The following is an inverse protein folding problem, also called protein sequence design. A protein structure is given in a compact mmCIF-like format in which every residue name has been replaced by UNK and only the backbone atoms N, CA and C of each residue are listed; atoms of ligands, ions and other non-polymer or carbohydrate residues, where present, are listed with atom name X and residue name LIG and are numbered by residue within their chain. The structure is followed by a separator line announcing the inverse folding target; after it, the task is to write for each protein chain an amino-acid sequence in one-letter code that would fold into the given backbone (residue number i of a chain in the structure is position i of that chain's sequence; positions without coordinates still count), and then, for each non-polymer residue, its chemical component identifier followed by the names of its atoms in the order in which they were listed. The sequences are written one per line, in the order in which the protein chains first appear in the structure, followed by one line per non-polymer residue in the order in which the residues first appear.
data_IF_685987768574
#
_entry.id   IF_685987768574
#
_cell.length_a   1.000
_cell.length_b   1.000
_cell.length_c   1.000
_cell.angle_alpha   90.00
_cell.angle_beta   90.00
_cell.angle_gamma   90.00
#
_symmetry.space_group_name_H-M   'P 1'
#
loop_
_entity.id
_entity.type
_entity.pdbx_description
1 polymer ?
#
# COMPACT_ATOMS: atom_id res chain seq x y z
N UNK A 1 45.17 -2.64 62.04
CA UNK A 1 44.81 -2.48 60.99
C UNK A 1 44.35 -3.14 60.00
N UNK A 2 43.16 -2.60 59.55
CA UNK A 2 41.61 -3.21 58.81
C UNK A 2 41.56 -2.27 57.65
N UNK A 3 42.10 -3.20 56.50
CA UNK A 3 41.86 -2.53 54.89
C UNK A 3 40.47 -2.83 54.39
N UNK A 4 40.24 -1.52 54.03
CA UNK A 4 39.07 -1.53 53.33
C UNK A 4 39.17 -1.55 51.53
N UNK A 5 38.77 -3.30 51.39
CA UNK A 5 38.35 -3.26 50.26
C UNK A 5 37.48 -2.20 49.29
N UNK A 6 37.66 -1.50 48.56
CA UNK A 6 36.68 -0.63 47.72
C UNK A 6 36.32 -1.82 46.12
N UNK A 7 34.88 -2.57 46.47
CA UNK A 7 34.29 -3.08 45.22
C UNK A 7 33.91 -2.24 44.49
N UNK A 8 34.76 -1.50 43.50
CA UNK A 8 34.07 -0.93 41.60
C UNK A 8 33.06 -2.02 41.49
N UNK A 9 31.88 -1.45 41.76
CA UNK A 9 30.69 -1.99 40.70
C UNK A 9 31.03 -1.15 39.23
N UNK A 10 31.38 -2.37 37.99
CA UNK A 10 31.36 -2.11 36.57
C UNK A 10 29.54 -2.18 36.10
N UNK A 11 29.12 -1.01 36.26
CA UNK A 11 27.89 -0.89 35.60
C UNK A 11 27.86 -0.91 33.98
N UNK A 12 27.87 -2.46 33.24
CA UNK A 12 27.75 -2.33 31.68
C UNK A 12 26.18 -1.58 31.43
N UNK A 13 26.36 -0.12 30.75
CA UNK A 13 25.48 0.23 30.14
C UNK A 13 25.61 -0.65 28.40
N UNK A 14 23.99 -1.10 28.81
CA UNK A 14 23.94 -1.99 27.10
C UNK A 14 23.41 -0.64 25.95
N UNK A 15 23.98 -0.22 25.33
CA UNK A 15 23.72 0.65 24.37
C UNK A 15 22.69 0.02 23.16
N UNK A 16 20.94 0.04 23.51
CA UNK A 16 20.31 -0.48 22.75
C UNK A 16 20.33 0.62 21.20
N UNK A 17 20.62 -0.55 20.29
CA UNK A 17 21.53 0.67 18.64
C UNK A 17 19.96 0.02 18.12
N UNK A 18 19.06 1.14 17.83
CA UNK A 18 17.57 1.52 17.64
C UNK A 18 18.43 2.00 16.13
N UNK A 19 18.30 0.79 15.30
CA UNK A 19 18.31 0.44 13.75
C UNK A 19 17.04 1.26 13.15
N UNK A 20 17.30 2.47 12.25
CA UNK A 20 16.40 3.21 11.95
C UNK A 20 15.67 2.06 11.30
N UNK A 21 14.47 2.09 11.17
CA UNK A 21 13.17 0.87 10.04
C UNK A 21 13.14 1.76 9.25
N UNK A 22 13.71 1.77 7.98
CA UNK A 22 13.29 1.81 6.57
C UNK A 22 12.26 1.13 6.23
N UNK A 23 11.24 1.85 5.67
CA UNK A 23 9.84 1.07 5.16
C UNK A 23 10.15 0.43 4.04
N UNK A 24 9.60 -0.99 4.03
CA UNK A 24 9.65 -2.16 2.67
C UNK A 24 9.24 -0.97 1.42
N UNK A 25 9.90 -1.53 -0.02
CA UNK A 25 9.38 -0.99 -1.32
C UNK A 25 9.14 -1.84 -1.76
N UNK A 26 7.73 -1.58 -2.39
CA UNK A 26 6.88 -2.28 -3.43
C UNK A 26 6.46 -1.96 -4.85
N UNK A 27 6.76 -2.10 -5.67
CA UNK A 27 6.27 -1.93 -7.00
C UNK A 27 5.23 -2.70 -7.61
N UNK A 28 4.28 -1.33 -8.30
CA UNK A 28 3.42 -1.76 -8.93
C UNK A 28 3.54 -1.29 -10.31
N UNK A 29 2.91 -2.02 -11.47
CA UNK A 29 3.62 -1.51 -12.88
C UNK A 29 1.82 -1.60 -13.74
N UNK A 30 1.71 -0.21 -14.21
CA UNK A 30 1.07 0.09 -14.57
C UNK A 30 1.11 -0.33 -16.34
N UNK A 31 0.53 -1.62 -17.10
CA UNK A 31 0.50 -2.24 -18.05
C UNK A 31 -0.52 -2.40 -19.20
N UNK A 32 -0.60 -1.83 -20.42
CA UNK A 32 -1.29 -2.15 -21.57
C UNK A 32 -1.23 -3.71 -21.49
N UNK A 33 -0.62 -4.64 -21.15
CA UNK A 33 -0.99 -6.19 -21.47
C UNK A 33 0.09 -6.74 -20.25
N UNK A 34 -0.63 -7.63 -19.44
CA UNK A 34 0.17 -8.71 -18.21
C UNK A 34 -0.47 -9.59 -18.17
N UNK A 35 0.02 -10.39 -17.04
CA UNK A 35 -0.67 -11.82 -16.51
C UNK A 35 -1.81 -12.21 -16.94
N UNK A 36 -2.74 -11.15 -16.20
CA UNK A 36 -3.99 -10.74 -15.85
C UNK A 36 -5.11 -10.27 -16.63
N UNK A 37 -4.76 -10.27 -17.91
CA UNK A 37 -5.08 -9.40 -18.78
C UNK A 37 -4.88 -7.89 -19.32
N UNK A 38 -5.55 -7.42 -20.24
CA UNK A 38 -5.39 -6.04 -20.77
C UNK A 38 -5.80 -4.55 -19.55
N UNK A 39 -4.87 -3.67 -19.85
CA UNK A 39 -5.25 -2.45 -19.14
C UNK A 39 -4.91 -3.14 -17.38
N UNK A 40 -3.42 -3.25 -16.93
CA UNK A 40 -4.00 -3.92 -15.30
C UNK A 40 -2.92 -2.72 -14.76
N UNK A 41 -2.78 -2.77 -13.48
CA UNK A 41 -2.22 -3.14 -12.76
C UNK A 41 -1.20 -4.41 -11.69
N UNK A 42 -0.16 -4.43 -12.15
CA UNK A 42 0.45 -5.75 -11.80
C UNK A 42 1.70 -5.35 -10.44
N UNK A 43 1.40 -5.96 -9.32
CA UNK A 43 0.06 -6.59 -8.97
C UNK A 43 -0.83 -5.83 -8.86
N UNK A 44 -2.38 -6.31 -8.08
CA UNK A 44 -3.41 -5.60 -8.31
C UNK A 44 -3.70 -5.20 -6.87
N UNK A 45 -3.21 -6.37 -6.32
CA UNK A 45 -3.43 -6.54 -4.28
C UNK A 45 -2.25 -6.58 -4.07
N UNK A 46 -1.64 -5.37 -2.78
CA UNK A 46 -0.32 -5.08 -2.22
C UNK A 46 -0.94 -5.03 -0.89
N UNK A 47 0.62 -6.12 -0.26
CA UNK A 47 0.12 -5.91 1.52
C UNK A 47 1.26 -5.36 1.70
N UNK A 48 0.82 -4.24 2.37
CA UNK A 48 2.23 -3.49 3.21
C UNK A 48 2.04 -3.04 4.75
N UNK A 49 3.33 -2.99 5.05
CA UNK A 49 3.12 -2.17 6.61
C UNK A 49 3.42 -1.04 6.40
N UNK A 50 2.34 0.16 7.78
CA UNK A 50 2.72 1.10 7.94
C UNK A 50 4.02 1.64 7.74
N UNK A 51 4.26 3.00 7.06
CA UNK A 51 5.12 3.18 6.65
C UNK A 51 6.10 2.92 5.25
N UNK A 52 5.84 1.72 4.89
CA UNK A 52 5.95 1.07 3.55
C UNK A 52 5.95 2.11 2.48
N UNK A 53 6.63 2.07 1.37
CA UNK A 53 6.62 2.93 -0.12
C UNK A 53 6.16 1.88 -1.12
N UNK A 54 4.77 2.05 -1.98
CA UNK A 54 4.58 1.65 -3.08
C UNK A 54 5.08 2.67 -4.56
N UNK A 55 5.98 2.13 -4.90
CA UNK A 55 6.30 2.41 -6.64
C UNK A 55 5.47 2.30 -7.54
N UNK A 56 4.62 3.11 -7.63
CA UNK A 56 3.51 2.66 -9.75
C UNK A 56 4.15 3.42 -10.22
N UNK A 57 4.35 2.32 -11.27
CA UNK A 57 5.53 2.83 -12.83
C UNK A 57 4.85 2.40 -14.08
N UNK A 58 4.59 3.39 -14.50
CA UNK A 58 4.04 3.74 -15.70
C UNK A 58 4.75 2.97 -17.06
N UNK A 59 4.78 1.89 -16.86
CA UNK A 59 5.59 1.11 -18.14
C UNK A 59 5.13 1.05 -19.63
N UNK A 60 3.63 0.95 -19.37
CA UNK A 60 3.34 1.44 -20.66
C UNK A 60 2.35 3.18 -20.54
N UNK A 61 2.86 3.47 -21.50
CA UNK A 61 2.11 5.36 -22.17
C UNK A 61 0.78 5.25 -21.37
N UNK A 62 -0.03 6.10 -21.48
CA UNK A 62 -1.37 6.31 -21.13
C UNK A 62 -1.75 5.93 -20.22
N UNK A 63 -1.91 5.52 -19.26
CA UNK A 63 -2.00 5.11 -17.82
C UNK A 63 -1.68 6.50 -16.85
N UNK A 64 -2.09 6.46 -15.77
CA UNK A 64 -1.99 7.09 -14.05
C UNK A 64 -2.65 6.38 -13.52
N UNK A 65 -2.18 6.13 -12.05
CA UNK A 65 -2.80 6.08 -10.75
C UNK A 65 -3.44 7.35 -9.75
N UNK A 66 -4.70 6.81 -9.03
CA UNK A 66 -5.15 7.65 -8.20
C UNK A 66 -5.54 6.86 -7.50
N UNK A 67 -5.95 7.40 -5.85
CA UNK A 67 -7.17 6.28 -5.19
C UNK A 67 -8.08 7.24 -5.37
N UNK A 68 -9.10 5.80 -5.09
CA UNK A 68 -10.30 6.39 -5.40
C UNK A 68 -11.28 7.02 -4.17
N UNK A 69 -11.94 7.91 -4.25
CA UNK A 69 -12.85 9.10 -3.73
C UNK A 69 -13.54 8.12 -2.56
N UNK A 70 -13.66 8.50 -1.32
CA UNK A 70 -14.62 7.64 -0.46
C UNK A 70 -13.93 6.19 0.07
N UNK A 71 -12.64 5.60 -0.95
CA UNK A 71 -12.86 4.08 -0.38
C UNK A 71 -10.78 4.28 -0.02
N UNK A 72 -10.67 4.80 0.69
CA UNK A 72 -9.19 4.51 1.40
C UNK A 72 -9.51 4.87 2.85
N UNK A 73 -8.62 4.85 3.86
CA UNK A 73 -9.15 5.19 5.29
C UNK A 73 -9.31 6.86 5.56
N UNK A 74 -10.00 6.76 6.46
CA UNK A 74 -10.79 8.35 6.84
C UNK A 74 -9.53 9.58 7.26
N UNK A 75 -8.56 8.48 7.81
CA UNK A 75 -7.08 9.63 7.73
C UNK A 75 -5.89 9.28 6.84
N UNK A 76 -6.44 8.40 5.79
CA UNK A 76 -5.60 8.20 4.45
C UNK A 76 -5.40 9.36 4.17
N UNK A 77 -4.05 9.58 3.46
CA UNK A 77 -3.74 10.82 2.57
C UNK A 77 -4.42 10.39 0.86
N UNK A 78 -5.08 10.94 0.35
CA UNK A 78 -5.07 10.73 -1.44
C UNK A 78 -4.10 11.05 -2.31
N UNK A 79 -4.25 10.33 -3.29
CA UNK A 79 -2.56 10.60 -3.99
C UNK A 79 -3.19 10.29 -5.67
N UNK A 80 -2.45 10.89 -6.24
CA UNK A 80 -3.07 10.94 -8.14
C UNK A 80 -1.37 11.23 -8.76
N UNK A 81 -1.07 10.92 -9.53
CA UNK A 81 -0.09 10.66 -10.77
C UNK A 81 -0.70 11.67 -11.82
N UNK A 82 -0.13 11.74 -13.02
CA UNK A 82 -0.19 12.51 -13.73
C UNK A 82 0.07 11.53 -15.14
N UNK A 83 -0.63 11.46 -15.88
CA UNK A 83 -0.26 10.45 -17.42
C UNK A 83 0.24 10.23 -17.52
N UNK A 84 1.10 8.69 -17.96
CA UNK A 84 1.92 8.36 -17.89
C UNK A 84 3.03 8.81 -17.15
N UNK A 85 3.29 9.02 -15.77
CA UNK A 85 4.30 9.50 -14.87
C UNK A 85 4.26 8.27 -13.60
N UNK A 86 5.40 8.36 -13.22
CA UNK A 86 5.57 7.34 -12.10
C UNK A 86 5.10 8.21 -10.51
N UNK A 87 4.74 7.28 -9.61
CA UNK A 87 4.14 7.79 -8.60
C UNK A 87 4.73 7.06 -7.26
N UNK A 88 5.77 7.94 -6.29
CA UNK A 88 6.09 7.15 -5.20
C UNK A 88 4.61 7.57 -3.96
N UNK A 89 4.37 6.50 -3.64
CA UNK A 89 3.47 6.84 -2.39
C UNK A 89 3.98 6.18 -1.26
N UNK A 90 4.30 6.57 0.23
CA UNK A 90 4.75 6.11 1.41
C UNK A 90 2.85 6.35 1.80
N UNK A 91 2.98 4.63 2.24
CA UNK A 91 1.90 4.62 3.21
C UNK A 91 1.55 4.56 5.10
N UNK A 92 1.01 5.69 5.66
CA UNK A 92 1.44 5.56 7.02
C UNK A 92 -0.19 5.08 7.40
N UNK A 93 -1.40 5.66 7.24
CA UNK A 93 -2.35 4.89 8.12
C UNK A 93 -2.77 3.87 7.74
N UNK A 94 -2.94 2.88 8.40
CA UNK A 94 -3.47 1.27 8.32
C UNK A 94 -4.78 1.64 7.80
N UNK A 95 -5.17 0.21 6.75
CA UNK A 95 -6.64 -0.13 5.78
C UNK A 95 -6.21 -0.24 4.80
N UNK A 96 -7.36 -0.19 3.94
CA UNK A 96 -7.65 -0.76 2.28
C UNK A 96 -7.56 0.88 1.67
N UNK A 97 -6.79 0.72 0.86
CA UNK A 97 -7.18 1.78 -0.48
C UNK A 97 -7.23 1.50 -2.00
N UNK A 98 -8.52 1.84 -1.86
CA UNK A 98 -8.45 1.75 -3.60
C UNK A 98 -8.03 2.38 -4.62
N UNK A 99 -7.25 2.10 -5.66
CA UNK A 99 -6.92 2.89 -6.55
C UNK A 99 -7.41 2.37 -8.15
N UNK A 100 -7.15 3.33 -8.81
CA UNK A 100 -7.73 3.15 -10.29
C UNK A 100 -6.98 4.00 -11.43
N UNK A 101 -6.71 3.47 -12.55
CA UNK A 101 -6.68 4.09 -13.43
C UNK A 101 -7.69 5.07 -14.17
N UNK A 102 -7.65 6.15 -14.21
CA UNK A 102 -8.85 6.82 -14.99
C UNK A 102 -9.15 6.73 -16.28
N UNK A 103 -9.04 6.76 -17.55
CA UNK A 103 -9.06 6.07 -18.79
C UNK A 103 -9.48 4.78 -18.99
N UNK A 104 -8.94 4.06 -17.55
CA UNK A 104 -9.19 2.54 -17.99
C UNK A 104 -10.15 1.94 -16.57
N UNK A 105 -10.52 2.90 -15.86
CA UNK A 105 -11.73 2.01 -15.23
C UNK A 105 -12.84 1.31 -15.32
N UNK A 106 -13.16 2.06 -16.72
CA UNK A 106 -14.55 1.31 -17.51
C UNK A 106 -14.48 0.04 -17.65
N UNK A 107 -12.96 -0.47 -17.90
CA UNK A 107 -12.36 -2.05 -18.39
C UNK A 107 -12.08 -2.55 -17.27
N UNK A 108 -12.15 -1.99 -16.18
CA UNK A 108 -11.14 -2.82 -14.67
C UNK A 108 -10.08 -2.49 -14.43
N UNK A 109 -8.95 -1.23 -14.87
CA UNK A 109 -7.89 -1.08 -14.56
C UNK A 109 -8.03 -0.65 -13.22
N UNK A 110 -8.09 -1.11 -11.68
CA UNK A 110 -8.16 -1.21 -10.12
C UNK A 110 -7.51 -1.69 -9.56
N UNK A 111 -7.03 -1.63 -8.59
CA UNK A 111 -6.24 -2.35 -7.34
C UNK A 111 -6.55 -1.90 -6.23
N UNK A 112 -6.41 -2.28 -5.49
CA UNK A 112 -5.78 -2.30 -3.70
C UNK A 112 -4.33 -2.49 -2.84
N UNK A 113 -4.63 -1.31 -2.38
CA UNK A 113 -3.19 -1.37 -1.16
C UNK A 113 -3.68 -1.85 0.28
N UNK A 114 -3.48 -2.67 0.59
CA UNK A 114 -3.70 -3.15 2.17
C UNK A 114 -2.60 -2.70 3.25
N UNK A 115 -3.06 -1.77 4.17
CA UNK A 115 -1.72 -1.62 4.74
C UNK A 115 -2.12 -1.66 6.34
N UNK A 116 -1.20 -3.09 7.04
CA UNK A 116 -1.23 -3.29 8.02
C UNK A 116 -3.10 -4.10 8.39
N UNK A 117 -3.70 -3.49 8.89
CA UNK A 117 -5.14 -4.05 9.70
C UNK A 117 -6.11 -3.05 8.75
N UNK A 118 -6.98 -3.87 7.60
CA UNK A 118 -7.80 -3.57 7.14
C UNK A 118 -8.96 -3.26 7.60
N UNK A 119 -9.11 -2.21 8.40
CA UNK A 119 -10.02 -2.07 9.42
C UNK A 119 -11.58 -1.37 8.94
N UNK A 120 -10.88 -0.68 7.79
CA UNK A 120 -12.09 0.41 6.94
C UNK A 120 -12.72 -0.65 5.74
N UNK A 121 -12.52 -1.36 5.56
CA UNK A 121 -12.73 -2.82 4.89
C UNK A 121 -13.88 -3.00 4.29
N UNK A 122 -15.05 -2.68 5.46
CA UNK A 122 -15.95 -3.04 5.35
C UNK A 122 -16.98 -1.81 4.91
N UNK A 123 -16.12 -0.92 5.02
CA UNK A 123 -16.64 1.05 4.54
C UNK A 123 -16.44 1.29 3.36
N UNK A 124 -15.85 0.23 2.40
CA UNK A 124 -15.36 0.24 0.84
C UNK A 124 -16.66 0.02 0.29
N UNK A 125 -17.04 1.07 -0.64
CA UNK A 125 -18.74 0.78 -1.37
C UNK A 125 -18.44 1.29 -2.67
N UNK A 126 -17.78 -0.58 -3.46
CA UNK A 126 -17.53 -0.14 -4.65
C UNK A 126 -18.76 0.62 -5.86
N UNK A 127 -20.24 0.64 -5.33
CA UNK A 127 -21.33 0.69 -6.18
C UNK A 127 -20.81 1.74 -7.13
N UNK A 128 -20.37 2.91 -6.76
CA UNK A 128 -20.27 3.93 -7.69
C UNK A 128 -19.38 3.37 -9.10
N UNK A 129 -18.64 2.73 -9.27
CA UNK A 129 -17.64 1.98 -10.18
C UNK A 129 -18.64 1.50 -10.80
N UNK A 130 -17.94 1.52 -12.62
CA UNK A 130 -18.64 0.85 -13.79
C UNK A 130 -18.21 -0.36 -13.21
N UNK A 131 -19.15 -1.63 -13.47
CA UNK A 131 -19.34 -2.80 -13.81
C UNK A 131 -17.91 -3.69 -13.77
N UNK A 132 -17.27 -3.80 -14.38
CA UNK A 132 -15.77 -4.71 -14.51
C UNK A 132 -14.89 -3.97 -13.26
N UNK A 133 -14.86 -2.64 -12.89
CA UNK A 133 -14.02 -2.22 -11.85
C UNK A 133 -14.58 -2.75 -10.65
N UNK A 134 -15.89 -2.62 -10.33
CA UNK A 134 -16.83 -2.94 -9.46
C UNK A 134 -16.33 -4.51 -8.82
N UNK A 135 -17.14 -5.47 -10.11
CA UNK A 135 -16.09 -6.97 -9.79
C UNK A 135 -15.00 -7.03 -9.58
N UNK A 136 -14.25 -6.54 -9.88
CA UNK A 136 -12.80 -6.68 -9.22
C UNK A 136 -12.41 -6.30 -8.32
N UNK A 137 -13.21 -5.29 -7.82
CA UNK A 137 -12.82 -4.73 -6.21
C UNK A 137 -13.78 -5.29 -5.52
N UNK A 138 -15.04 -6.15 -5.72
CA UNK A 138 -15.35 -7.00 -4.85
C UNK A 138 -14.65 -8.55 -4.72
N UNK A 139 -13.97 -8.94 -5.69
CA UNK A 139 -13.62 -10.09 -5.75
C UNK A 139 -11.56 -9.69 -5.05
N UNK A 140 -11.33 -8.78 -5.01
CA UNK A 140 -10.39 -8.21 -4.18
C UNK A 140 -10.46 -8.11 -2.99
N UNK A 141 -11.46 -7.45 -2.11
CA UNK A 141 -11.78 -7.63 -1.47
C UNK A 141 -11.96 -8.71 -0.22
N UNK A 142 -13.04 -9.86 -1.31
CA UNK A 142 -13.10 -10.79 -0.75
C UNK A 142 -11.58 -11.95 -0.81
N UNK A 143 -10.61 -11.69 -1.01
CA UNK A 143 -9.01 -11.99 -1.08
C UNK A 143 -8.58 -11.76 0.02
N UNK A 144 -8.49 -10.20 0.39
CA UNK A 144 -8.60 -9.72 1.94
C UNK A 144 -9.02 -10.28 3.08
N UNK A 145 -10.19 -10.16 2.68
CA UNK A 145 -11.18 -11.34 3.83
C UNK A 145 -10.81 -12.49 4.22
N UNK A 146 -10.40 -13.22 2.97
CA UNK A 146 -10.19 -14.78 3.32
C UNK A 146 -8.16 -14.97 3.48
N UNK A 147 -7.84 -14.14 3.36
CA UNK A 147 -6.14 -13.87 3.96
C UNK A 147 -5.29 -14.03 2.43
N UNK A 148 -5.83 -14.16 1.48
CA UNK A 148 -4.94 -14.47 0.28
C UNK A 148 -4.42 -13.50 -0.41
#
# INVERSE_FOLDING_TARGET
MKQLGIASAFVAAWMVLVSPAFGEEFRVQELNHGPNGFFIFDPELVRIKSGDTVHFVAVDKGHEVHSVPGMIPAKGQPFSANLSQDLDVRFVEPGVYVFACRPHTPVGMVGLVVVGDPANIDEINPSSLPAKAKSKIEALLARVRNGS
#
